data_IF_459860536234
#
_entry.id   IF_459860536234
#
_cell.length_a   1.000
_cell.length_b   1.000
_cell.length_c   1.000
_cell.angle_alpha   90.00
_cell.angle_beta   90.00
_cell.angle_gamma   90.00
#
_symmetry.space_group_name_H-M   'P 1'
#
loop_
_entity.id
_entity.type
_entity.pdbx_description
1 polymer ?
#
# COMPACT_ATOMS: atom_id res chain seq x y z
N UNK A 1 6.46 -12.66 0.57
CA UNK A 1 5.89 -12.37 -0.59
C UNK A 1 5.80 -10.68 -0.21
N UNK A 2 5.64 -10.21 -1.66
CA UNK A 2 5.29 -8.62 -1.72
C UNK A 2 4.45 -8.55 -3.35
N UNK A 3 2.62 -8.02 -2.65
CA UNK A 3 2.08 -8.03 -3.55
C UNK A 3 1.44 -6.35 -3.08
N UNK A 4 1.91 -5.82 -2.84
CA UNK A 4 1.24 -4.09 -1.73
C UNK A 4 0.15 -4.57 -0.62
N UNK A 5 -1.12 -4.06 -0.92
CA UNK A 5 -2.21 -3.97 -0.68
C UNK A 5 -2.96 -5.15 -0.19
N UNK A 6 -2.46 -6.44 -1.80
CA UNK A 6 -2.52 -7.69 -1.24
C UNK A 6 -1.85 -8.43 -0.77
N UNK A 7 -0.57 -7.82 0.16
CA UNK A 7 0.24 -9.15 0.23
C UNK A 7 -0.28 -10.48 1.37
N UNK A 8 -0.72 -9.78 2.07
CA UNK A 8 -2.02 -10.54 2.97
C UNK A 8 -2.44 -12.11 2.55
N UNK A 9 -3.51 -11.52 1.70
CA UNK A 9 -3.96 -12.64 1.05
C UNK A 9 -3.30 -12.96 0.00
N UNK A 10 -2.27 -12.84 -0.51
CA UNK A 10 -0.96 -13.81 -1.38
C UNK A 10 -0.29 -14.54 -0.37
N UNK A 11 -0.01 -14.32 1.01
CA UNK A 11 0.59 -15.27 1.43
C UNK A 11 0.14 -16.50 2.11
N UNK A 12 -1.61 -16.56 2.14
CA UNK A 12 -2.71 -17.26 2.01
C UNK A 12 -2.87 -18.05 0.89
N UNK A 13 -3.02 -17.36 -0.12
CA UNK A 13 -3.20 -17.98 -2.09
C UNK A 13 -1.81 -19.37 -1.69
N UNK A 14 -0.47 -18.33 -1.51
CA UNK A 14 0.37 -19.30 -1.34
C UNK A 14 0.70 -20.75 -0.10
N UNK A 15 0.37 -20.44 0.39
CA UNK A 15 0.16 -21.35 1.39
C UNK A 15 -0.77 -22.17 1.32
N UNK A 16 -2.10 -22.01 0.06
CA UNK A 16 -3.30 -23.23 -0.18
C UNK A 16 -2.38 -23.69 -1.29
N UNK A 17 -1.56 -23.03 -2.12
CA UNK A 17 -1.21 -23.57 -3.24
C UNK A 17 -0.26 -24.74 -2.63
N UNK A 18 0.52 -24.42 -1.53
CA UNK A 18 1.47 -25.34 -1.41
C UNK A 18 1.42 -26.65 -0.61
N UNK A 19 0.20 -26.85 -0.19
CA UNK A 19 -0.47 -27.86 0.39
C UNK A 19 -0.84 -28.65 -0.73
N UNK A 20 -1.80 -27.72 -1.49
CA UNK A 20 -2.75 -28.85 -2.92
C UNK A 20 -1.93 -29.57 -3.64
N UNK A 21 -0.50 -29.18 -4.16
CA UNK A 21 0.70 -29.52 -4.36
C UNK A 21 1.34 -30.81 -3.88
N UNK A 22 0.95 -30.54 -2.32
CA UNK A 22 1.71 -32.00 -1.50
C UNK A 22 3.30 -31.17 -0.83
N UNK A 23 3.83 -30.07 -1.29
CA UNK A 23 4.96 -29.10 -0.97
C UNK A 23 5.14 -28.90 0.41
N UNK A 24 3.79 -28.74 1.21
CA UNK A 24 3.29 -28.31 2.21
C UNK A 24 2.16 -29.44 3.35
N UNK A 25 2.10 -29.84 4.77
CA UNK A 25 0.74 -30.14 5.16
C UNK A 25 -0.14 -29.42 6.08
N UNK A 26 0.98 -28.24 6.58
CA UNK A 26 1.02 -27.25 7.55
C UNK A 26 1.33 -26.23 7.03
N UNK A 27 0.99 -24.64 6.76
CA UNK A 27 1.60 -23.31 6.34
C UNK A 27 1.02 -22.08 7.19
N UNK A 28 1.93 -21.58 8.17
CA UNK A 28 1.57 -20.21 8.70
C UNK A 28 1.34 -19.48 7.73
N UNK A 29 0.64 -18.51 7.52
CA UNK A 29 0.22 -17.37 6.91
C UNK A 29 -0.01 -16.01 7.08
N UNK A 30 0.06 -15.34 7.14
CA UNK A 30 -0.02 -13.60 7.51
C UNK A 30 0.60 -12.35 6.79
N UNK A 31 0.07 -11.11 7.23
CA UNK A 31 0.99 -10.13 6.95
C UNK A 31 0.93 -8.77 8.27
N UNK A 32 1.96 -7.97 7.56
CA UNK A 32 2.42 -7.15 8.55
C UNK A 32 2.39 -6.08 8.07
N UNK A 33 2.49 -4.85 8.37
CA UNK A 33 3.11 -3.53 8.28
C UNK A 33 3.80 -2.64 9.37
N UNK A 34 4.49 -1.63 8.84
CA UNK A 34 4.87 -0.82 9.79
C UNK A 34 4.54 0.57 9.44
N UNK A 35 4.03 1.35 8.62
CA UNK A 35 4.30 2.59 8.21
C UNK A 35 4.91 3.51 9.00
N UNK A 36 4.61 3.75 10.27
CA UNK A 36 5.67 4.54 10.82
C UNK A 36 7.14 4.68 11.00
N UNK A 37 7.75 3.10 10.79
CA UNK A 37 9.13 3.15 11.06
C UNK A 37 9.61 3.09 9.62
N UNK A 38 8.35 3.49 8.31
CA UNK A 38 9.00 4.16 7.29
C UNK A 38 10.19 5.24 7.10
N UNK A 39 11.31 4.78 6.51
CA UNK A 39 12.86 5.52 7.04
C UNK A 39 12.88 7.05 5.67
N UNK A 40 13.43 7.29 6.69
CA UNK A 40 13.85 8.63 4.87
C UNK A 40 14.61 8.11 4.18
N UNK A 41 15.34 8.61 3.12
CA UNK A 41 16.55 7.62 2.45
C UNK A 41 16.93 8.69 1.49
N UNK A 42 18.54 8.79 1.65
CA UNK A 42 19.10 10.05 1.01
C UNK A 42 19.88 9.22 0.16
N UNK A 43 19.39 8.90 -1.44
CA UNK A 43 20.14 8.16 -2.93
C UNK A 43 21.93 8.71 -3.02
N UNK A 44 22.27 8.06 -4.28
CA UNK A 44 23.31 8.84 -4.83
C UNK A 44 24.43 9.24 -3.75
N UNK A 45 24.65 9.09 -2.47
CA UNK A 45 25.67 9.24 -1.82
C UNK A 45 26.80 8.59 -1.53
N UNK A 46 26.28 7.22 -2.04
CA UNK A 46 27.23 6.11 -1.75
C UNK A 46 29.32 6.49 -2.70
N UNK A 47 29.36 6.81 -3.67
CA UNK A 47 30.41 6.72 -3.97
C UNK A 47 31.46 7.82 -4.95
N UNK A 48 30.53 8.97 -3.72
CA UNK A 48 31.08 10.32 -3.57
C UNK A 48 30.05 11.23 -4.57
N UNK A 49 30.27 12.46 -4.03
CA UNK A 49 28.73 13.56 -4.65
C UNK A 49 29.66 14.41 -5.76
N UNK A 50 28.96 15.30 -6.53
CA UNK A 50 29.83 16.32 -7.15
C UNK A 50 29.16 17.42 -6.36
N UNK A 51 30.50 18.30 -6.02
CA UNK A 51 30.49 19.76 -5.26
C UNK A 51 29.09 20.67 -5.97
N UNK A 52 27.85 21.22 -5.18
CA UNK A 52 26.43 21.75 -4.97
C UNK A 52 25.57 20.69 -5.34
N UNK A 53 26.26 19.53 -5.61
CA UNK A 53 24.52 18.61 -5.79
C UNK A 53 24.13 18.37 -4.30
N UNK A 54 22.09 19.01 -5.20
CA UNK A 54 21.23 18.67 -4.01
C UNK A 54 21.07 18.04 -3.78
N UNK A 55 20.62 17.70 -2.12
CA UNK A 55 20.27 16.16 -2.33
C UNK A 55 18.97 16.01 -1.46
N UNK A 56 18.04 15.41 -1.40
CA UNK A 56 16.72 15.52 -0.95
C UNK A 56 16.74 14.11 0.11
N UNK A 57 15.95 14.73 1.21
CA UNK A 57 15.91 13.85 2.53
C UNK A 57 14.53 12.92 1.22
N UNK A 58 14.67 11.95 0.50
CA UNK A 58 13.63 11.19 0.62
C UNK A 58 12.47 10.57 2.09
N UNK A 59 10.91 10.68 1.43
CA UNK A 59 10.17 9.90 2.47
C UNK A 59 9.62 9.20 1.49
N UNK A 60 10.49 7.71 2.03
CA UNK A 60 10.23 6.72 1.22
C UNK A 60 8.64 6.06 1.21
N UNK A 61 7.49 6.21 2.11
CA UNK A 61 6.64 6.08 2.57
C UNK A 61 5.69 6.88 1.21
N UNK A 62 5.72 7.94 1.14
CA UNK A 62 5.20 8.72 0.11
C UNK A 62 5.24 8.78 -0.99
N UNK A 63 6.67 8.18 -1.54
CA UNK A 63 7.22 8.13 -2.84
C UNK A 63 6.38 6.18 -3.08
N UNK A 64 6.34 5.76 -2.19
CA UNK A 64 5.42 4.64 -2.18
C UNK A 64 4.23 4.27 -2.62
N UNK A 65 3.71 5.61 -2.27
CA UNK A 65 2.19 5.64 -2.55
C UNK A 65 1.84 6.33 -3.50
N UNK A 66 3.32 6.83 -4.47
CA UNK A 66 2.57 7.21 -5.79
C UNK A 66 3.08 6.13 -6.53
N UNK A 67 2.25 5.95 -7.98
CA UNK A 67 3.00 4.81 -8.84
C UNK A 67 3.55 5.72 -9.82
N UNK A 68 5.42 5.36 -10.01
CA UNK A 68 6.13 6.02 -10.97
C UNK A 68 5.57 5.70 -12.56
N UNK A 69 4.61 4.31 -12.57
CA UNK A 69 4.83 3.92 -14.07
C UNK A 69 3.89 5.21 -14.76
N UNK A 70 2.42 5.32 -14.01
CA UNK A 70 1.41 5.69 -14.10
C UNK A 70 1.38 7.30 -13.65
N UNK A 71 2.34 7.84 -13.27
CA UNK A 71 2.95 8.83 -12.27
C UNK A 71 1.65 9.37 -11.46
N UNK A 72 1.28 8.93 -10.72
CA UNK A 72 -0.49 9.03 -10.47
C UNK A 72 -0.41 8.75 -8.51
N UNK A 73 -0.60 9.36 -7.84
CA UNK A 73 -1.16 8.76 -6.44
C UNK A 73 -1.85 8.50 -6.26
N UNK A 74 -1.97 7.41 -5.20
CA UNK A 74 -3.05 6.14 -5.02
C UNK A 74 -4.74 6.98 -5.08
N UNK A 75 -4.14 8.13 -4.42
CA UNK A 75 -5.65 9.11 -3.90
C UNK A 75 -6.24 9.38 -5.20
N UNK A 76 -5.17 10.27 -6.05
CA UNK A 76 -5.94 10.51 -7.59
C UNK A 76 -6.19 9.44 -8.22
N UNK A 77 -6.20 7.84 -8.34
CA UNK A 77 -7.01 7.22 -8.81
C UNK A 77 -7.96 7.04 -8.18
N UNK A 78 -8.20 7.32 -6.74
CA UNK A 78 -9.79 7.09 -6.74
C UNK A 78 -10.19 8.09 -7.25
N UNK A 79 -9.70 9.58 -7.57
CA UNK A 79 -10.84 10.52 -7.72
C UNK A 79 -10.91 10.21 -9.65
N UNK A 80 -10.19 9.69 -10.36
CA UNK A 80 -10.29 9.32 -11.33
C UNK A 80 -11.43 7.95 -11.73
N UNK A 81 -11.54 7.32 -10.35
CA UNK A 81 -12.43 6.18 -10.79
C UNK A 81 -13.47 7.15 -10.42
N UNK A 82 -13.85 7.61 -9.17
CA UNK A 82 -15.06 8.28 -8.94
C UNK A 82 -15.29 9.36 -10.29
N UNK A 83 -14.80 10.22 -11.19
CA UNK A 83 -15.52 11.15 -12.53
C UNK A 83 -16.09 9.66 -13.26
N UNK A 84 -15.58 8.46 -13.19
CA UNK A 84 -15.62 7.71 -14.69
C UNK A 84 -17.19 7.33 -13.96
N UNK A 85 -17.53 7.16 -12.38
CA UNK A 85 -18.53 6.54 -11.76
C UNK A 85 -19.51 7.44 -11.82
N UNK A 86 -20.58 6.87 -11.44
CA UNK A 86 -22.32 7.90 -11.34
C UNK A 86 -22.18 8.21 -9.80
N UNK A 87 -21.20 7.99 -9.00
CA UNK A 87 -21.11 7.86 -7.97
C UNK A 87 -20.99 9.70 -7.29
N UNK A 88 -21.92 10.46 -6.10
CA UNK A 88 -21.69 11.47 -5.97
C UNK A 88 -20.97 11.84 -4.71
N UNK A 89 -20.02 12.44 -4.26
CA UNK A 89 -19.33 12.94 -3.59
C UNK A 89 -20.08 12.79 -1.83
N UNK A 90 -21.60 12.47 -1.89
CA UNK A 90 -22.42 12.44 -0.66
C UNK A 90 -22.73 11.31 -0.43
N UNK A 91 -22.55 10.68 -1.76
CA UNK A 91 -22.27 9.14 -1.00
C UNK A 91 -20.52 8.64 -0.32
N UNK A 92 -19.78 9.15 -0.51
CA UNK A 92 -18.65 8.48 -0.06
C UNK A 92 -18.57 9.02 1.12
N UNK A 93 -18.63 10.65 1.66
CA UNK A 93 -19.03 10.96 3.26
C UNK A 93 -20.05 9.83 3.72
N UNK A 94 -21.37 9.42 3.29
CA UNK A 94 -22.34 8.66 4.15
C UNK A 94 -21.90 7.17 3.99
N UNK A 95 -20.53 6.66 3.19
CA UNK A 95 -20.00 5.52 3.50
C UNK A 95 -18.93 5.83 4.46
N UNK A 96 -18.07 6.55 4.81
CA UNK A 96 -17.21 6.93 5.66
C UNK A 96 -17.70 7.01 6.70
N UNK A 97 -18.79 8.07 7.18
CA UNK A 97 -19.80 7.65 8.76
C UNK A 97 -19.98 6.35 8.92
N UNK A 98 -20.90 5.56 8.10
CA UNK A 98 -21.49 4.42 8.45
C UNK A 98 -19.85 3.51 8.45
N UNK A 99 -18.61 3.76 8.07
CA UNK A 99 -17.93 2.73 8.64
C UNK A 99 -17.11 2.91 9.79
N UNK A 100 -17.24 3.83 10.56
CA UNK A 100 -16.66 4.27 11.65
C UNK A 100 -17.96 3.95 12.53
N UNK A 101 -19.14 4.03 12.33
CA UNK A 101 -20.05 3.47 13.31
C UNK A 101 -20.01 2.29 13.72
N UNK A 102 -19.95 1.58 12.14
CA UNK A 102 -19.88 -0.27 12.49
C UNK A 102 -18.14 -0.29 13.15
N UNK A 103 -17.43 0.36 12.98
CA UNK A 103 -16.73 -0.31 13.97
C UNK A 103 -16.47 0.29 15.58
N UNK A 104 -16.87 1.43 15.79
CA UNK A 104 -17.76 1.43 17.08
C UNK A 104 -18.28 0.84 17.82
N UNK A 105 -19.39 0.24 16.80
CA UNK A 105 -20.45 -1.07 17.27
C UNK A 105 -20.10 -2.08 17.04
N UNK A 106 -19.07 -2.40 16.71
CA UNK A 106 -18.45 -4.06 16.85
C UNK A 106 -18.18 -4.03 18.04
N UNK A 107 -18.86 -6.15 18.64
CA UNK A 107 -18.82 -6.44 19.47
C UNK A 107 -17.44 -7.13 20.17
#
# INVERSE_FOLDING_TARGET
VNRLCGSGFQSIVNGAHDIIIGGAKVVLTGGSDNMSQAPYVIRNMRFGTQLCTEYMLEDVLWMALTDQHCKTPMGVTAEIWQQNTTLQEKTAEKFSLRSQLNWKNCP
#
